data_IF_340159303234
#
_entry.id   IF_340159303234
#
_cell.length_a   1.000
_cell.length_b   1.000
_cell.length_c   1.000
_cell.angle_alpha   90.00
_cell.angle_beta   90.00
_cell.angle_gamma   90.00
#
_symmetry.space_group_name_H-M   'P 1'
#
loop_
_entity.id
_entity.type
_entity.pdbx_description
1 polymer ?
#
# COMPACT_ATOMS: atom_id res chain seq x y z
N UNK A 1 -10.21 22.82 -7.51
CA UNK A 1 -9.27 23.70 -8.34
C UNK A 1 -8.22 22.30 -8.83
N UNK A 2 -8.06 22.33 -9.92
CA UNK A 2 -6.74 21.45 -10.22
C UNK A 2 -5.31 22.50 -10.52
N UNK A 3 -4.56 22.12 -9.50
CA UNK A 3 -3.29 23.56 -10.09
C UNK A 3 -2.05 22.10 -10.71
N UNK A 4 -2.13 23.18 -11.73
CA UNK A 4 -0.54 22.21 -12.97
C UNK A 4 0.99 23.07 -11.72
N UNK A 5 1.43 21.62 -11.54
CA UNK A 5 2.76 21.20 -10.70
C UNK A 5 3.97 22.01 -11.97
N UNK A 6 4.60 22.84 -11.66
CA UNK A 6 5.63 23.50 -12.26
C UNK A 6 6.98 22.06 -11.74
N UNK A 7 7.22 21.66 -12.97
CA UNK A 7 8.45 20.57 -13.25
C UNK A 7 9.51 21.50 -12.35
N UNK A 8 9.75 20.95 -11.40
CA UNK A 8 11.04 20.89 -11.08
C UNK A 8 12.44 20.45 -11.66
N UNK A 9 13.18 21.30 -12.88
CA UNK A 9 14.25 20.04 -12.85
C UNK A 9 15.28 20.30 -12.09
N UNK A 10 15.46 18.87 -11.87
CA UNK A 10 16.92 18.24 -10.81
C UNK A 10 18.10 18.05 -11.52
N UNK A 11 19.12 18.11 -11.44
CA UNK A 11 20.18 17.65 -11.95
C UNK A 11 20.81 16.52 -11.28
N UNK A 12 20.29 15.38 -12.30
CA UNK A 12 20.15 14.28 -11.68
C UNK A 12 21.78 13.60 -12.67
N UNK A 13 21.68 12.58 -11.58
CA UNK A 13 23.03 12.03 -11.92
C UNK A 13 22.34 10.32 -12.66
N UNK A 14 22.89 10.48 -14.15
CA UNK A 14 22.68 8.73 -14.63
C UNK A 14 22.96 7.97 -14.44
N UNK A 15 24.12 7.90 -13.33
CA UNK A 15 24.60 6.61 -12.57
C UNK A 15 24.23 6.41 -11.42
N UNK A 16 23.66 7.34 -10.80
CA UNK A 16 22.77 6.68 -9.68
C UNK A 16 21.67 5.96 -9.63
N UNK A 17 21.82 4.66 -9.47
CA UNK A 17 19.98 3.80 -9.35
C UNK A 17 19.86 3.47 -8.12
N UNK A 18 18.31 3.43 -7.90
CA UNK A 18 17.99 3.27 -6.73
C UNK A 18 16.91 2.23 -7.20
N UNK A 19 17.18 0.41 -6.36
CA UNK A 19 16.22 -0.13 -7.16
C UNK A 19 15.10 -0.49 -5.68
N UNK A 20 14.00 -0.77 -5.98
CA UNK A 20 12.80 -1.25 -5.18
C UNK A 20 12.31 -2.15 -5.34
N UNK A 21 12.29 -3.44 -3.72
CA UNK A 21 11.72 -4.52 -4.29
C UNK A 21 10.61 -4.34 -3.44
N UNK A 22 9.12 -4.98 -3.82
CA UNK A 22 8.16 -4.99 -2.86
C UNK A 22 7.69 -6.28 -2.82
N UNK A 23 7.33 -6.46 -1.12
CA UNK A 23 7.00 -7.53 -0.31
C UNK A 23 6.00 -7.70 0.51
N UNK A 24 5.29 -8.30 1.04
CA UNK A 24 4.48 -8.68 1.85
C UNK A 24 4.92 -8.29 3.88
N UNK A 25 6.11 -8.92 3.75
CA UNK A 25 6.68 -8.88 5.11
C UNK A 25 6.96 -7.18 5.21
N UNK A 26 8.23 -6.74 3.90
CA UNK A 26 8.53 -5.88 4.33
C UNK A 26 8.17 -4.99 2.90
N UNK A 27 7.24 -4.22 2.65
CA UNK A 27 6.27 -3.62 1.85
C UNK A 27 7.29 -3.17 0.54
N UNK A 28 8.58 -2.26 0.88
CA UNK A 28 9.09 -1.82 0.27
C UNK A 28 10.70 -2.04 0.85
N UNK A 29 11.80 -2.67 0.23
CA UNK A 29 12.91 -2.43 0.05
C UNK A 29 13.42 -1.45 -0.86
N UNK A 30 14.18 -0.39 0.00
CA UNK A 30 14.87 0.21 -0.87
C UNK A 30 16.55 0.47 -0.76
N UNK A 31 16.81 0.01 -1.96
CA UNK A 31 18.72 0.32 -2.03
C UNK A 31 19.01 1.52 -3.43
N UNK A 32 20.38 1.96 -3.13
CA UNK A 32 21.04 2.76 -4.45
C UNK A 32 22.56 2.27 -4.19
N UNK A 33 23.11 2.80 -5.96
CA UNK A 33 24.46 2.63 -6.03
C UNK A 33 25.46 3.83 -5.20
N UNK A 34 24.52 5.01 -4.88
CA UNK A 34 24.78 6.24 -4.17
C UNK A 34 25.77 6.02 -3.09
N UNK A 35 26.93 6.31 -2.79
CA UNK A 35 27.71 6.16 -1.35
C UNK A 35 26.83 7.10 -0.52
N UNK A 36 27.21 6.22 0.48
CA UNK A 36 26.42 6.84 1.56
C UNK A 36 24.56 6.90 2.09
N UNK A 37 24.37 6.44 0.36
CA UNK A 37 22.84 5.85 1.03
C UNK A 37 22.90 4.32 1.70
N UNK A 38 21.85 5.06 2.81
CA UNK A 38 21.47 3.82 3.52
C UNK A 38 20.07 3.21 3.41
N UNK A 39 19.85 1.44 2.92
CA UNK A 39 18.98 0.66 2.48
C UNK A 39 18.05 0.75 3.81
N UNK A 40 16.71 1.19 3.34
CA UNK A 40 15.89 0.83 4.19
C UNK A 40 14.89 0.04 3.97
N UNK A 41 13.72 -0.09 4.84
CA UNK A 41 12.69 -1.40 4.77
C UNK A 41 11.57 -0.26 5.22
N UNK A 42 10.41 -0.52 4.63
CA UNK A 42 9.01 -0.34 4.76
C UNK A 42 8.58 -1.27 5.47
N UNK A 43 7.82 -1.58 7.04
CA UNK A 43 7.49 -2.92 7.10
C UNK A 43 6.03 -2.89 6.61
N UNK A 44 5.59 -3.81 5.81
CA UNK A 44 4.68 -4.55 5.28
C UNK A 44 3.32 -5.51 5.98
N UNK A 45 4.05 -5.91 7.38
CA UNK A 45 3.00 -6.69 8.25
C UNK A 45 1.64 -5.99 9.17
N UNK A 46 1.66 -4.66 8.85
CA UNK A 46 0.38 -3.60 9.14
C UNK A 46 -0.32 -4.18 7.74
N UNK A 47 0.08 -4.00 6.51
CA UNK A 47 -0.80 -4.12 5.63
C UNK A 47 -1.65 -5.19 5.37
N UNK A 48 -0.67 -6.72 5.77
CA UNK A 48 -0.80 -8.13 5.81
C UNK A 48 -1.95 -8.40 6.98
N UNK A 49 -1.52 -7.93 8.31
CA UNK A 49 -2.65 -7.85 9.08
C UNK A 49 -4.46 -6.97 8.84
N UNK A 50 -4.02 -5.93 8.13
CA UNK A 50 -5.48 -5.54 7.85
C UNK A 50 -6.56 -6.53 6.57
N UNK A 51 -5.12 -7.17 5.58
CA UNK A 51 -6.01 -7.59 4.71
C UNK A 51 -6.21 -9.21 5.37
N UNK A 52 -5.38 -9.86 6.62
CA UNK A 52 -6.07 -10.55 7.05
C UNK A 52 -7.72 -10.50 7.75
N UNK A 53 -7.22 -9.13 8.39
CA UNK A 53 -8.76 -9.35 9.15
C UNK A 53 -9.92 -9.14 8.51
N UNK A 54 -9.24 -8.52 6.71
CA UNK A 54 -10.35 -8.17 5.87
C UNK A 54 -11.13 -9.45 5.64
N UNK A 55 -9.91 -10.22 4.64
CA UNK A 55 -10.48 -11.76 4.29
C UNK A 55 -11.29 -12.71 5.00
N UNK A 56 -10.93 -12.49 6.71
CA UNK A 56 -11.44 -13.62 7.28
C UNK A 56 -12.84 -12.99 7.42
N UNK A 57 -13.22 -11.80 8.04
CA UNK A 57 -14.58 -10.86 8.10
C UNK A 57 -15.26 -11.24 6.98
N UNK A 58 -14.74 -11.00 5.80
CA UNK A 58 -15.77 -10.90 3.86
C UNK A 58 -16.37 -12.18 3.69
N UNK A 59 -15.46 -13.31 4.31
CA UNK A 59 -15.85 -14.61 3.55
C UNK A 59 -17.47 -15.22 4.97
N UNK A 60 -16.69 -14.74 6.40
CA UNK A 60 -17.86 -14.82 6.97
C UNK A 60 -19.10 -14.26 6.35
N UNK A 61 -19.36 -12.76 5.99
CA UNK A 61 -20.74 -11.91 5.46
C UNK A 61 -20.79 -12.45 3.98
N UNK A 62 -20.00 -13.09 3.64
CA UNK A 62 -20.40 -13.96 2.02
C UNK A 62 -21.05 -15.39 2.06
N UNK A 63 -20.56 -15.90 3.79
CA UNK A 63 -21.03 -17.30 3.40
C UNK A 63 -22.56 -16.85 3.97
N UNK A 64 -22.73 -15.82 4.49
CA UNK A 64 -24.53 -15.35 4.55
C UNK A 64 -25.21 -14.93 3.63
N UNK A 65 -24.54 -14.90 2.37
CA UNK A 65 -25.79 -14.60 1.30
C UNK A 65 -26.06 -15.80 0.44
N UNK A 66 -27.22 -15.39 -0.09
CA UNK A 66 -27.89 -16.47 -0.81
C UNK A 66 -27.06 -16.86 -2.45
N UNK A 67 -28.01 -15.68 -2.83
CA UNK A 67 -27.56 -15.93 -4.40
C UNK A 67 -26.59 -14.72 -4.76
N UNK A 68 -26.54 -13.61 -3.98
CA UNK A 68 -25.69 -12.52 -4.17
C UNK A 68 -23.85 -12.00 -3.26
N UNK A 69 -22.82 -11.99 -4.16
CA UNK A 69 -21.97 -12.05 -4.30
C UNK A 69 -20.97 -11.03 -3.17
N UNK A 70 -22.37 -9.68 -2.69
CA UNK A 70 -21.69 -8.72 -2.06
C UNK A 70 -23.01 -8.25 -1.44
N UNK A 71 -22.62 -7.07 -0.35
CA UNK A 71 -23.89 -6.71 0.27
C UNK A 71 -23.68 -5.34 1.21
N UNK A 72 -24.31 -4.60 1.80
CA UNK A 72 -23.94 -2.95 2.22
C UNK A 72 -22.97 -3.05 3.12
N UNK A 73 -22.96 -4.53 3.82
CA UNK A 73 -22.33 -4.55 4.57
C UNK A 73 -20.74 -5.06 4.51
N UNK A 74 -20.82 -5.50 3.42
CA UNK A 74 -19.40 -5.80 2.47
C UNK A 74 -18.55 -4.69 1.87
N UNK A 75 -19.56 -3.59 1.14
CA UNK A 75 -19.09 -2.24 0.79
C UNK A 75 -18.35 -1.83 1.60
N UNK A 76 -19.25 -1.39 2.57
CA UNK A 76 -18.77 -0.43 4.49
C UNK A 76 -17.30 -1.44 4.70
N UNK A 77 -17.12 -2.48 4.98
CA UNK A 77 -16.04 -3.06 5.43
C UNK A 77 -14.78 -3.36 4.30
N UNK A 78 -15.00 -3.40 3.03
CA UNK A 78 -14.25 -3.11 1.90
C UNK A 78 -13.64 -0.99 1.83
N UNK A 79 -14.88 -0.38 2.25
CA UNK A 79 -14.34 0.99 2.16
C UNK A 79 -13.41 1.27 3.49
N UNK A 80 -13.51 0.63 4.52
CA UNK A 80 -13.09 0.55 5.94
C UNK A 80 -11.77 0.07 5.43
N UNK A 81 -11.54 -1.12 4.79
CA UNK A 81 -10.33 -1.71 4.33
C UNK A 81 -9.34 -0.48 3.68
N UNK A 82 -9.74 0.14 2.47
CA UNK A 82 -9.11 1.21 1.76
C UNK A 82 -8.53 2.18 2.84
N UNK A 83 -9.69 2.81 3.23
CA UNK A 83 -9.02 3.83 4.04
C UNK A 83 -8.13 3.58 5.45
N UNK A 84 -8.02 2.21 5.23
CA UNK A 84 -6.84 1.82 6.78
C UNK A 84 -5.65 1.66 5.57
N UNK A 85 -5.35 1.28 4.15
CA UNK A 85 -4.49 0.67 4.14
C UNK A 85 -3.98 2.27 2.86
N UNK A 86 -4.85 3.30 2.39
CA UNK A 86 -4.41 4.30 2.01
C UNK A 86 -3.80 5.55 3.12
N UNK A 87 -4.23 5.25 3.90
CA UNK A 87 -3.46 5.90 5.43
C UNK A 87 -2.18 5.44 5.63
N UNK A 88 -2.37 4.24 5.82
CA UNK A 88 -0.79 2.87 5.76
C UNK A 88 0.09 3.83 5.02
N UNK A 89 -0.33 3.79 4.15
CA UNK A 89 0.76 4.40 2.47
C UNK A 89 0.83 5.45 2.51
N UNK A 90 0.38 6.61 2.84
CA UNK A 90 0.57 8.45 3.19
C UNK A 90 1.25 8.53 4.20
N UNK A 91 1.23 7.62 5.01
CA UNK A 91 2.15 7.59 6.24
C UNK A 91 3.72 7.85 6.54
N UNK A 92 4.39 6.88 5.19
CA UNK A 92 5.23 6.85 4.27
C UNK A 92 6.16 7.33 3.62
#
# INVERSE_FOLDING_TARGET
MVYESVEVKLDLSKYHVASVDLGVNNLATVTSNKKGFQPFIINGRPVKSINQFYNYKKGKLQSELNQTKSSNRIKRLSTKRNFKIDDYLHAY
#
